data_IF_226257235671
#
_entry.id   IF_226257235671
#
_cell.length_a   1.000
_cell.length_b   1.000
_cell.length_c   1.000
_cell.angle_alpha   90.00
_cell.angle_beta   90.00
_cell.angle_gamma   90.00
#
_symmetry.space_group_name_H-M   'P 1'
#
loop_
_entity.id
_entity.type
_entity.pdbx_description
1 polymer ?
#
# COMPACT_ATOMS: atom_id res chain seq x y z
N UNK A 1 -15.38 -0.52 19.00
CA UNK A 1 -14.92 -1.06 17.89
C UNK A 1 -14.54 -0.17 16.76
N UNK A 2 -13.31 -0.70 15.79
CA UNK A 2 -12.16 -0.15 14.91
C UNK A 2 -11.59 -0.71 14.45
N UNK A 3 -11.20 -0.44 13.51
CA UNK A 3 -10.17 -1.33 12.55
C UNK A 3 -8.50 -0.53 13.02
N UNK A 4 -7.51 -1.26 13.19
CA UNK A 4 -6.01 -1.24 13.42
C UNK A 4 -5.24 -1.66 13.31
N UNK A 5 -4.41 -1.75 12.25
CA UNK A 5 -3.74 -2.31 11.17
C UNK A 5 -4.24 -2.99 10.40
N UNK A 6 -4.37 -4.56 10.37
CA UNK A 6 -5.32 -5.48 9.82
C UNK A 6 -5.92 -6.45 10.91
N UNK A 7 -6.31 -5.52 11.72
CA UNK A 7 -7.28 -6.31 13.26
C UNK A 7 -8.49 -5.37 13.10
N UNK A 8 -9.70 -5.79 13.18
CA UNK A 8 -10.65 -5.36 13.96
C UNK A 8 -10.75 -5.38 15.40
N UNK A 9 -10.39 -4.47 16.00
CA UNK A 9 -10.42 -4.23 17.55
C UNK A 9 -12.04 -3.85 18.10
N UNK A 10 -11.87 -4.59 18.96
CA UNK A 10 -13.12 -5.31 20.40
C UNK A 10 -12.94 -4.65 21.73
N UNK A 11 -13.61 -3.48 21.93
CA UNK A 11 -13.83 -2.65 23.49
C UNK A 11 -15.03 -3.42 23.97
N UNK A 12 -14.76 -3.50 24.87
CA UNK A 12 -15.98 -4.04 26.07
C UNK A 12 -15.96 -3.40 27.36
N UNK A 13 -17.01 -2.40 27.68
CA UNK A 13 -17.29 -2.15 29.13
C UNK A 13 -17.34 -3.13 30.00
N UNK A 14 -16.29 -2.91 31.22
CA UNK A 14 -16.62 -3.83 32.23
C UNK A 14 -17.76 -4.70 33.37
N UNK A 15 -18.87 -3.98 32.62
CA UNK A 15 -20.19 -4.37 33.12
C UNK A 15 -20.79 -5.39 32.46
N UNK A 16 -20.34 -5.64 30.94
CA UNK A 16 -20.93 -6.87 29.96
C UNK A 16 -20.24 -7.87 30.33
N UNK A 17 -21.94 -9.18 30.52
CA UNK A 17 -21.46 -10.41 30.57
C UNK A 17 -20.96 -11.42 28.98
N UNK A 18 -21.32 -10.51 28.49
CA UNK A 18 -20.66 -10.90 26.90
C UNK A 18 -19.57 -11.75 27.12
N UNK A 19 -19.79 -13.17 26.69
CA UNK A 19 -19.41 -14.41 26.57
C UNK A 19 -18.16 -15.12 25.42
N UNK A 20 -19.31 -14.60 24.10
CA UNK A 20 -18.68 -14.82 22.84
C UNK A 20 -19.15 -13.34 21.93
N UNK A 21 -18.40 -13.08 20.93
CA UNK A 21 -18.47 -12.54 19.61
C UNK A 21 -18.66 -13.23 18.46
N UNK A 22 -19.45 -13.28 17.85
CA UNK A 22 -19.71 -13.77 16.09
C UNK A 22 -19.48 -12.77 15.39
N UNK A 23 -18.69 -12.60 14.33
CA UNK A 23 -18.36 -12.02 13.15
C UNK A 23 -19.11 -12.24 11.96
N UNK A 24 -20.05 -12.21 11.34
CA UNK A 24 -20.78 -12.47 9.78
C UNK A 24 -20.05 -11.59 8.59
N UNK A 25 -19.82 -11.99 8.03
CA UNK A 25 -19.07 -11.81 6.22
C UNK A 25 -20.39 -10.86 5.86
N UNK A 26 -20.15 -9.75 4.77
CA UNK A 26 -21.00 -9.53 3.82
C UNK A 26 -21.81 -10.58 2.85
N UNK A 27 -21.59 -12.11 2.90
CA UNK A 27 -21.91 -12.79 2.21
C UNK A 27 -23.22 -13.48 3.39
N UNK A 28 -23.10 -13.39 4.51
CA UNK A 28 -23.60 -13.55 5.58
C UNK A 28 -23.13 -14.71 6.24
N UNK A 29 -22.06 -15.47 5.99
CA UNK A 29 -21.60 -16.58 6.51
C UNK A 29 -20.36 -16.53 7.60
N UNK A 30 -20.20 -17.21 9.06
CA UNK A 30 -19.85 -16.92 10.20
C UNK A 30 -18.28 -16.92 9.65
N UNK A 31 -17.50 -15.53 9.85
CA UNK A 31 -16.23 -15.05 9.66
C UNK A 31 -15.10 -15.96 10.58
N UNK A 32 -15.70 -15.37 11.60
CA UNK A 32 -14.77 -15.82 12.78
C UNK A 32 -15.86 -15.67 14.08
N UNK A 33 -14.95 -16.14 15.39
CA UNK A 33 -15.66 -16.66 16.45
C UNK A 33 -14.45 -16.19 17.37
N UNK A 34 -14.84 -15.24 18.91
CA UNK A 34 -14.16 -14.62 19.50
C UNK A 34 -14.61 -15.13 21.16
N UNK A 35 -13.95 -16.01 22.10
CA UNK A 35 -14.79 -16.26 23.50
C UNK A 35 -13.59 -15.17 23.89
N UNK A 36 -15.28 -14.12 24.94
CA UNK A 36 -14.22 -13.47 25.86
C UNK A 36 -14.21 -13.56 26.91
N UNK A 37 -12.95 -13.74 27.73
CA UNK A 37 -12.74 -13.97 29.26
C UNK A 37 -13.30 -12.63 30.10
N UNK A 38 -13.61 -13.14 31.17
CA UNK A 38 -14.62 -12.14 32.07
C UNK A 38 -13.15 -11.30 32.32
N UNK A 39 -13.62 -9.95 32.26
CA UNK A 39 -12.81 -8.71 32.99
C UNK A 39 -11.51 -8.26 31.82
N UNK A 40 -11.58 -8.79 30.64
CA UNK A 40 -11.29 -8.13 29.15
C UNK A 40 -12.04 -6.59 28.68
N UNK A 41 -11.31 -5.95 28.37
CA UNK A 41 -11.61 -4.39 27.99
C UNK A 41 -11.50 -4.64 26.75
N UNK A 42 -10.87 -5.40 26.03
CA UNK A 42 -10.20 -5.19 25.12
C UNK A 42 -9.90 -6.11 24.25
N UNK A 43 -10.12 -6.91 22.97
CA UNK A 43 -9.69 -7.68 22.51
C UNK A 43 -9.62 -7.63 20.41
N UNK A 44 -9.39 -8.65 19.80
CA UNK A 44 -9.46 -8.38 18.76
C UNK A 44 -9.61 -9.17 17.42
N UNK A 45 -9.79 -9.71 16.44
CA UNK A 45 -10.16 -10.28 15.66
C UNK A 45 -9.12 -9.88 14.24
N UNK A 46 -8.34 -10.93 13.66
CA UNK A 46 -7.59 -10.55 12.50
C UNK A 46 -8.40 -10.81 11.13
N UNK A 47 -8.57 -9.51 10.40
CA UNK A 47 -9.27 -9.26 9.32
C UNK A 47 -8.30 -9.79 8.10
N UNK A 48 -6.92 -9.48 8.41
CA UNK A 48 -6.03 -9.42 6.93
C UNK A 48 -6.65 -8.51 6.33
N UNK A 49 -5.64 -8.88 5.05
CA UNK A 49 -5.83 -8.36 3.27
C UNK A 49 -6.25 -9.82 2.64
N UNK A 50 -7.07 -10.59 3.05
CA UNK A 50 -7.91 -11.48 2.45
C UNK A 50 -9.68 -11.29 2.69
N UNK A 51 -10.25 -10.55 2.83
CA UNK A 51 -11.27 -10.68 3.08
C UNK A 51 -12.17 -10.08 2.08
N UNK A 52 -13.83 -10.16 2.00
CA UNK A 52 -14.74 -9.79 1.22
C UNK A 52 -15.00 -8.79 1.77
N UNK A 53 -14.85 -7.39 0.77
CA UNK A 53 -15.38 -6.38 1.18
C UNK A 53 -16.68 -5.82 1.25
N UNK A 54 -17.07 -4.96 2.46
CA UNK A 54 -18.63 -4.98 2.55
C UNK A 54 -19.10 -4.84 3.56
N UNK A 55 -20.24 -4.75 4.78
CA UNK A 55 -21.16 -4.49 5.71
C UNK A 55 -20.82 -6.18 6.38
N UNK A 56 -20.26 -5.82 7.36
CA UNK A 56 -19.61 -6.96 8.51
C UNK A 56 -20.96 -6.85 9.67
N UNK A 57 -21.39 -7.79 10.27
CA UNK A 57 -22.13 -8.09 11.16
C UNK A 57 -21.13 -8.50 12.60
N UNK A 58 -21.51 -8.00 14.09
CA UNK A 58 -20.86 -8.34 14.59
C UNK A 58 -21.76 -8.55 16.03
N UNK A 59 -22.22 -9.82 16.44
CA UNK A 59 -22.95 -10.29 17.18
C UNK A 59 -22.66 -10.84 18.89
N UNK A 60 -23.08 -9.83 19.98
CA UNK A 60 -22.77 -10.09 20.72
C UNK A 60 -23.06 -11.11 21.66
N UNK A 61 -23.02 -12.40 22.30
CA UNK A 61 -23.69 -13.30 22.90
C UNK A 61 -23.49 -13.24 24.05
N UNK A 62 -24.30 -13.77 25.10
CA UNK A 62 -24.27 -14.09 26.30
C UNK A 62 -24.99 -15.46 26.70
N UNK A 63 -24.24 -16.96 26.86
CA UNK A 63 -24.91 -18.41 27.13
C UNK A 63 -25.64 -18.54 25.48
N UNK A 64 -25.32 -18.01 24.86
CA UNK A 64 -25.67 -18.52 23.36
C UNK A 64 -26.80 -17.57 22.73
N UNK A 65 -27.65 -16.70 23.93
CA UNK A 65 -28.34 -15.90 23.29
C UNK A 65 -27.71 -14.07 22.65
N UNK A 66 -28.57 -14.03 21.90
CA UNK A 66 -27.92 -12.80 21.07
C UNK A 66 -28.40 -11.40 22.02
N UNK A 67 -27.67 -10.60 22.36
CA UNK A 67 -27.73 -9.89 23.32
C UNK A 67 -27.48 -8.13 22.66
N UNK A 68 -26.67 -8.20 21.53
CA UNK A 68 -26.79 -6.81 20.94
C UNK A 68 -26.02 -6.94 19.35
N UNK A 69 -26.01 -6.38 18.15
CA UNK A 69 -25.85 -6.55 17.01
C UNK A 69 -25.09 -4.96 16.69
N UNK A 70 -23.79 -5.33 16.15
CA UNK A 70 -23.28 -4.20 15.40
C UNK A 70 -22.85 -4.41 13.96
N UNK A 71 -23.00 -2.79 13.35
CA UNK A 71 -22.26 -3.53 11.89
C UNK A 71 -20.97 -2.43 11.67
N UNK A 72 -20.27 -3.16 10.75
CA UNK A 72 -19.08 -2.07 10.33
C UNK A 72 -18.77 -2.50 9.10
N UNK A 73 -18.50 -1.40 8.29
CA UNK A 73 -18.40 -1.34 6.88
C UNK A 73 -16.70 -1.50 6.90
N UNK A 74 -15.98 -2.69 5.98
CA UNK A 74 -14.84 -2.86 5.87
C UNK A 74 -14.70 -3.06 4.08
N UNK A 75 -14.10 -1.90 3.80
CA UNK A 75 -13.72 -1.73 2.28
C UNK A 75 -12.31 -0.93 2.19
N UNK A 76 -11.47 -1.17 1.83
CA UNK A 76 -10.05 -0.71 1.52
C UNK A 76 -10.43 0.77 0.24
N UNK A 77 -9.81 1.94 0.32
CA UNK A 77 -9.50 3.05 -1.06
C UNK A 77 -8.27 3.45 -1.42
N UNK A 78 -8.03 2.92 -2.01
CA UNK A 78 -6.01 3.16 -2.46
C UNK A 78 -5.84 4.56 -3.19
N UNK A 79 -5.45 5.39 -2.64
CA UNK A 79 -4.94 6.26 -3.48
C UNK A 79 -3.08 6.54 -3.70
N UNK A 80 -2.91 6.85 -4.86
CA UNK A 80 -1.20 7.43 -4.91
C UNK A 80 -1.59 8.55 -4.32
N UNK A 81 -0.74 9.40 -3.93
CA UNK A 81 -1.33 11.20 -2.72
C UNK A 81 0.23 11.44 -3.04
N UNK A 82 1.31 10.83 -3.58
CA UNK A 82 2.33 12.03 -3.83
C UNK A 82 3.61 10.73 -4.54
N UNK A 83 4.42 11.38 -5.47
CA UNK A 83 5.57 10.33 -5.94
C UNK A 83 6.63 11.52 -6.16
N UNK A 84 7.60 11.22 -5.67
CA UNK A 84 9.16 11.95 -5.71
C UNK A 84 10.39 10.97 -6.56
N UNK A 85 11.26 11.82 -6.90
CA UNK A 85 12.27 11.36 -6.94
C UNK A 85 13.47 11.37 -5.84
N UNK A 86 14.00 10.05 -5.89
CA UNK A 86 15.07 9.70 -4.20
C UNK A 86 16.03 11.28 -4.67
N UNK A 87 16.55 11.60 -5.96
CA UNK A 87 17.60 12.34 -6.07
C UNK A 87 17.48 13.62 -5.96
N UNK A 88 16.07 13.90 -5.92
CA UNK A 88 15.56 15.04 -5.74
C UNK A 88 15.40 15.46 -3.86
N UNK A 89 15.24 14.02 -3.42
CA UNK A 89 14.71 14.21 -2.09
C UNK A 89 15.48 13.01 -1.22
N UNK A 90 16.70 12.83 -1.18
CA UNK A 90 17.83 12.21 -0.63
C UNK A 90 17.67 11.59 0.75
N UNK A 91 17.07 13.19 1.55
CA UNK A 91 17.17 12.96 3.16
C UNK A 91 15.71 12.07 3.54
N UNK A 92 15.00 12.11 2.26
CA UNK A 92 13.62 11.06 2.47
C UNK A 92 13.40 9.89 2.28
N UNK A 93 14.71 9.42 1.43
CA UNK A 93 15.15 7.71 1.15
C UNK A 93 15.17 7.30 2.26
N UNK A 94 15.03 5.70 2.37
CA UNK A 94 14.87 4.75 3.57
C UNK A 94 16.73 4.72 4.02
N UNK A 95 16.86 4.55 5.16
CA UNK A 95 18.10 4.38 6.18
C UNK A 95 19.10 3.56 5.12
N UNK A 96 20.22 3.73 5.18
CA UNK A 96 21.13 3.10 4.08
C UNK A 96 21.31 3.17 2.80
N UNK A 97 20.19 3.53 1.90
CA UNK A 97 19.94 3.79 0.97
C UNK A 97 21.75 4.58 -0.20
N UNK A 98 21.81 3.56 -0.69
CA UNK A 98 23.14 3.77 -1.83
C UNK A 98 23.29 5.46 -2.92
N UNK A 99 23.95 5.92 -2.81
CA UNK A 99 23.76 7.03 -4.01
C UNK A 99 23.53 6.41 -5.31
N UNK A 100 23.56 5.36 -5.74
CA UNK A 100 23.14 4.54 -6.82
C UNK A 100 21.43 4.46 -6.57
N UNK A 101 20.60 4.09 -5.17
CA UNK A 101 19.29 4.18 -5.04
C UNK A 101 18.82 5.34 -5.06
N UNK A 102 19.30 6.23 -4.33
CA UNK A 102 18.96 7.82 -4.30
C UNK A 102 18.68 8.28 -5.67
N UNK A 103 19.82 7.82 -6.64
CA UNK A 103 19.78 8.47 -7.95
C UNK A 103 18.71 8.06 -8.77
N UNK A 104 18.02 6.98 -8.10
CA UNK A 104 17.66 6.36 -9.53
C UNK A 104 15.93 5.66 -9.19
N UNK A 105 15.79 5.70 -8.03
CA UNK A 105 14.28 5.00 -7.05
C UNK A 105 13.31 6.39 -6.86
N UNK A 106 12.25 5.86 -6.94
CA UNK A 106 11.15 6.96 -6.17
C UNK A 106 10.73 6.47 -4.85
N UNK A 107 9.98 7.60 -4.41
CA UNK A 107 9.80 7.86 -2.91
C UNK A 107 7.64 8.23 -3.52
N UNK A 108 7.11 6.83 -3.44
CA UNK A 108 5.66 7.13 -3.63
C UNK A 108 5.03 7.02 -1.99
N UNK A 109 3.78 7.52 -2.18
CA UNK A 109 3.13 8.04 -0.85
C UNK A 109 1.93 7.45 -1.55
N UNK A 110 1.25 6.25 -0.45
CA UNK A 110 -0.19 5.56 -0.35
C UNK A 110 -0.89 6.17 0.49
N UNK A 111 -1.97 6.86 0.07
CA UNK A 111 -2.83 6.46 1.56
C UNK A 111 -4.02 6.02 1.61
N UNK A 112 -4.75 5.17 2.23
CA UNK A 112 -6.08 3.94 2.17
C UNK A 112 -6.70 4.88 3.16
N UNK A 113 -7.85 5.88 2.63
CA UNK A 113 -8.93 6.56 2.74
C UNK A 113 -9.82 5.56 3.51
N UNK A 114 -10.09 4.41 2.84
CA UNK A 114 -11.10 3.30 3.32
C UNK A 114 -10.77 2.81 4.73
N UNK A 115 -12.17 2.12 5.11
CA UNK A 115 -12.36 1.74 6.45
C UNK A 115 -11.61 0.21 6.57
N UNK A 116 -11.28 -0.62 5.71
CA UNK A 116 -10.90 -1.75 5.21
C UNK A 116 -9.07 -1.47 4.93
N UNK A 117 -8.20 -2.88 6.00
CA UNK A 117 -6.80 -3.03 5.19
C UNK A 117 -6.82 -3.41 4.01
N UNK A 118 -5.93 -2.91 3.32
CA UNK A 118 -5.62 -3.49 2.13
C UNK A 118 -3.81 -4.23 2.31
N UNK A 119 -3.31 -4.01 0.83
CA UNK A 119 -1.52 -4.42 0.65
C UNK A 119 -1.29 -4.14 -0.55
N UNK A 120 -0.20 -3.48 -0.42
CA UNK A 120 0.74 -3.29 -1.88
C UNK A 120 1.29 -4.29 -2.34
N UNK A 121 1.16 -5.14 -3.45
CA UNK A 121 1.59 -6.28 -3.90
C UNK A 121 2.03 -6.02 -5.49
N UNK A 122 2.36 -5.21 -5.99
CA UNK A 122 3.08 -4.37 -7.08
C UNK A 122 2.97 -3.13 -6.99
N UNK A 123 4.69 -2.99 -7.97
CA UNK A 123 4.72 -2.25 -8.35
C UNK A 123 5.39 -1.38 -9.81
N UNK A 124 4.48 -1.00 -10.62
CA UNK A 124 4.97 -0.88 -12.09
C UNK A 124 4.94 0.81 -12.29
N UNK A 125 6.14 0.73 -13.72
CA UNK A 125 6.23 2.04 -14.09
C UNK A 125 6.22 1.97 -15.75
N UNK A 126 5.59 2.31 -16.53
CA UNK A 126 5.31 2.61 -17.93
C UNK A 126 5.28 4.03 -18.42
N UNK A 127 5.46 3.86 -20.00
CA UNK A 127 5.71 5.39 -20.51
C UNK A 127 7.06 5.55 -20.76
N UNK A 128 7.05 7.02 -20.27
CA UNK A 128 8.32 7.83 -20.50
C UNK A 128 9.64 7.96 -19.60
N UNK A 129 9.72 6.42 -18.89
CA UNK A 129 10.75 6.20 -18.07
C UNK A 129 12.11 6.16 -18.67
N UNK A 130 13.01 6.25 -18.15
CA UNK A 130 14.15 5.04 -18.86
C UNK A 130 14.41 3.08 -18.59
N UNK A 131 13.30 3.13 -17.37
CA UNK A 131 13.41 1.68 -17.52
C UNK A 131 12.42 1.20 -16.74
N UNK A 132 11.37 0.85 -17.88
CA UNK A 132 9.64 0.91 -17.57
C UNK A 132 9.58 -0.63 -16.74
N UNK A 133 9.07 -1.35 -16.08
CA UNK A 133 8.34 -2.23 -15.18
C UNK A 133 8.14 -3.35 -16.62
N UNK A 134 9.00 -4.65 -16.54
CA UNK A 134 8.35 -5.49 -17.41
C UNK A 134 7.20 -6.08 -17.10
N UNK A 135 6.40 -7.08 -18.41
CA UNK A 135 5.28 -7.42 -17.87
C UNK A 135 5.02 -8.51 -16.59
N UNK A 136 3.95 -8.64 -16.00
CA UNK A 136 3.94 -9.84 -14.67
C UNK A 136 4.42 -11.03 -15.30
N UNK A 137 4.67 -11.47 -16.48
CA UNK A 137 4.43 -12.99 -17.07
C UNK A 137 6.05 -12.86 -16.82
N UNK A 138 6.89 -11.57 -16.92
CA UNK A 138 8.24 -12.11 -17.25
C UNK A 138 9.04 -11.73 -16.48
N UNK A 139 8.38 -10.95 -15.03
CA UNK A 139 8.96 -10.71 -13.66
C UNK A 139 7.90 -10.84 -12.93
N UNK A 140 7.74 -11.72 -11.70
CA UNK A 140 7.55 -12.02 -10.81
C UNK A 140 6.99 -10.84 -9.54
N UNK A 141 8.38 -10.22 -9.17
CA UNK A 141 8.74 -10.04 -8.06
C UNK A 141 7.61 -8.39 -7.80
N UNK A 142 7.41 -8.07 -6.72
CA UNK A 142 6.65 -6.84 -6.88
C UNK A 142 6.95 -5.45 -6.82
N UNK A 143 8.36 -5.64 -7.17
CA UNK A 143 9.14 -4.21 -7.68
C UNK A 143 9.23 -2.85 -6.50
N UNK A 144 8.36 -3.54 -5.16
CA UNK A 144 8.76 -2.46 -4.21
C UNK A 144 9.96 -2.93 -3.39
N UNK A 145 10.44 -2.01 -2.56
CA UNK A 145 11.78 -2.31 -1.60
C UNK A 145 11.35 -2.74 -0.41
N UNK A 146 11.99 -3.60 0.07
CA UNK A 146 12.03 -3.93 1.70
C UNK A 146 12.78 -3.18 2.46
N UNK A 147 12.26 -2.94 3.12
CA UNK A 147 13.09 -1.63 4.60
C UNK A 147 13.56 -2.73 5.50
N UNK A 148 12.59 -3.74 5.68
CA UNK A 148 13.26 -4.95 6.41
C UNK A 148 14.45 -5.32 6.30
N UNK A 149 14.88 -5.52 4.98
CA UNK A 149 16.09 -6.45 4.64
C UNK A 149 17.40 -5.95 4.82
N UNK A 150 17.94 -6.36 5.54
CA UNK A 150 19.27 -6.46 5.54
C UNK A 150 20.28 -6.46 4.12
N UNK A 151 19.46 -6.81 3.19
CA UNK A 151 19.77 -7.29 2.16
C UNK A 151 19.61 -7.03 0.39
N UNK A 152 18.36 -5.39 0.86
CA UNK A 152 18.25 -5.14 -0.38
C UNK A 152 17.52 -5.58 -0.90
N UNK A 153 16.20 -6.31 -0.65
CA UNK A 153 15.51 -7.12 -1.12
C UNK A 153 15.01 -6.74 -1.79
N UNK A 154 13.19 -7.10 -2.44
CA UNK A 154 12.02 -6.43 -2.52
C UNK A 154 11.30 -7.62 -1.49
N UNK A 155 9.99 -6.21 -1.31
CA UNK A 155 9.02 -6.53 -0.30
C UNK A 155 7.98 -7.33 -0.70
N UNK A 156 7.77 -8.49 -0.37
CA UNK A 156 6.69 -9.53 -1.27
C UNK A 156 5.29 -9.06 -0.83
N UNK A 157 4.79 -8.07 0.03
CA UNK A 157 3.78 -7.37 0.36
C UNK A 157 3.67 -6.11 0.79
N UNK A 158 3.31 -5.20 1.04
CA UNK A 158 3.05 -3.83 2.12
C UNK A 158 2.24 -3.79 2.61
N UNK A 159 1.76 -3.49 3.84
CA UNK A 159 0.61 -3.73 4.05
C UNK A 159 0.08 -2.40 4.47
N UNK A 160 -1.57 -1.92 4.03
CA UNK A 160 -1.62 -0.40 3.98
C UNK A 160 -3.17 -0.54 4.96
N UNK A 161 -2.91 -0.16 6.38
CA UNK A 161 -3.56 0.17 7.11
C UNK A 161 -5.07 0.95 6.88
N UNK A 162 -6.03 1.02 7.26
CA UNK A 162 -7.12 2.14 7.22
C UNK A 162 -6.94 3.38 7.83
N UNK A 163 -7.47 4.06 6.85
CA UNK A 163 -7.03 5.93 7.57
C UNK A 163 -5.40 6.21 7.12
N UNK A 164 -4.45 5.09 7.03
CA UNK A 164 -2.74 5.72 7.05
C UNK A 164 -2.28 6.27 6.33
N UNK A 165 -1.21 6.09 5.58
CA UNK A 165 -0.08 6.89 4.93
C UNK A 165 0.36 5.99 4.62
N UNK A 166 1.40 5.22 3.90
CA UNK A 166 2.40 4.02 3.60
C UNK A 166 3.25 5.16 2.50
N UNK A 167 4.51 5.11 3.02
CA UNK A 167 5.54 5.24 1.64
C UNK A 167 5.87 3.57 1.20
N UNK A 168 6.05 4.02 0.23
CA UNK A 168 6.69 2.50 -0.32
C UNK A 168 7.71 2.78 -1.16
N UNK A 169 8.93 2.57 -1.69
CA UNK A 169 10.09 2.73 -2.59
C UNK A 169 10.46 1.79 -3.88
N UNK A 170 10.40 2.39 -4.84
CA UNK A 170 11.02 1.59 -6.22
C UNK A 170 12.58 0.12 -6.53
N UNK A 171 12.00 -0.98 -5.85
CA UNK A 171 13.09 -1.49 -6.51
C UNK A 171 13.89 -1.70 -7.30
N UNK A 172 13.20 -1.55 -8.62
CA UNK A 172 13.21 -1.48 -10.13
C UNK A 172 14.13 -0.51 -10.27
N UNK A 173 14.20 0.59 -9.79
CA UNK A 173 15.49 1.70 -10.32
C UNK A 173 14.85 2.48 -11.86
N UNK A 174 13.13 2.90 -11.59
CA UNK A 174 12.46 3.40 -12.96
C UNK A 174 13.62 4.50 -13.71
N UNK A 175 14.49 5.14 -13.17
CA UNK A 175 15.18 6.52 -13.85
C UNK A 175 16.44 5.61 -13.55
N UNK A 176 16.90 4.83 -14.06
CA UNK A 176 18.42 4.00 -14.03
C UNK A 176 18.76 4.10 -15.44
N UNK A 177 20.24 5.16 -15.95
CA UNK A 177 20.37 5.18 -17.34
C UNK A 177 20.37 3.32 -18.25
N UNK A 178 19.61 2.60 -17.87
CA UNK A 178 19.61 1.79 -18.35
C UNK A 178 19.17 1.63 -19.99
N UNK A 179 18.18 2.23 -20.62
CA UNK A 179 17.83 2.53 -21.87
C UNK A 179 18.05 3.69 -22.50
N UNK A 180 17.64 3.61 -23.88
CA UNK A 180 17.89 4.80 -24.62
C UNK A 180 16.11 5.40 -24.99
N UNK A 181 15.71 4.85 -24.41
CA UNK A 181 13.76 5.02 -24.37
C UNK A 181 13.49 6.76 -24.62
N UNK A 182 14.51 7.39 -23.14
CA UNK A 182 14.05 8.62 -22.90
C UNK A 182 15.81 9.14 -23.31
N UNK A 183 15.39 10.72 -24.07
CA UNK A 183 16.62 11.25 -24.03
C UNK A 183 16.82 12.18 -23.16
N UNK A 184 17.99 12.78 -22.42
CA UNK A 184 18.31 14.12 -21.80
C UNK A 184 18.98 14.95 -22.68
N UNK A 185 18.64 15.99 -22.83
CA UNK A 185 18.98 17.35 -23.70
C UNK A 185 19.21 18.36 -23.03
N UNK A 186 20.19 19.47 -23.57
CA UNK A 186 20.14 20.41 -22.63
C UNK A 186 19.36 21.40 -23.23
N UNK A 187 18.20 21.25 -24.28
CA UNK A 187 16.76 21.93 -24.81
C UNK A 187 16.03 21.35 -23.78
N UNK A 188 16.06 20.64 -22.86
CA UNK A 188 14.91 20.08 -21.88
C UNK A 188 13.56 19.10 -23.04
N UNK A 189 13.57 17.77 -22.77
CA UNK A 189 12.70 16.83 -23.32
C UNK A 189 11.44 16.65 -21.98
N UNK A 190 10.63 16.65 -22.58
CA UNK A 190 9.30 16.27 -22.15
C UNK A 190 8.57 14.96 -22.23
N UNK A 191 7.97 14.14 -21.27
CA UNK A 191 7.48 12.96 -21.32
C UNK A 191 6.26 12.66 -20.61
N UNK A 192 5.64 11.99 -20.23
CA UNK A 192 4.78 11.22 -19.60
C UNK A 192 4.91 9.63 -19.46
N UNK A 193 4.65 9.23 -17.66
CA UNK A 193 4.54 8.08 -17.32
C UNK A 193 3.78 7.57 -16.57
N UNK A 194 3.04 6.84 -16.34
CA UNK A 194 2.41 5.99 -15.61
C UNK A 194 2.99 5.56 -15.04
N UNK A 195 2.80 5.55 -12.99
CA UNK A 195 2.59 4.79 -11.87
C UNK A 195 1.00 4.18 -11.33
N UNK A 196 1.37 2.77 -11.55
CA UNK A 196 0.71 1.96 -11.12
C UNK A 196 0.85 0.89 -10.19
N UNK A 197 0.17 0.87 -9.07
CA UNK A 197 0.01 -0.24 -7.48
C UNK A 197 -1.19 -0.82 -7.72
N UNK A 198 -0.79 -2.04 -7.92
CA UNK A 198 -1.67 -3.81 -7.60
C UNK A 198 -1.86 -3.71 -5.79
N UNK A 199 -3.09 -3.91 -5.18
CA UNK A 199 -3.17 -4.20 -4.29
C UNK A 199 -3.74 -5.39 -3.95
N UNK A 200 -3.92 -6.01 -2.96
CA UNK A 200 -4.81 -7.26 -2.81
C UNK A 200 -6.19 -7.10 -2.99
N UNK A 201 -7.03 -6.38 -2.35
CA UNK A 201 -8.08 -5.92 -2.44
C UNK A 201 -8.86 -5.77 -3.91
N UNK A 202 -8.22 -4.58 -4.20
CA UNK A 202 -8.79 -4.12 -5.73
C UNK A 202 -8.17 -5.36 -7.10
N UNK A 203 -9.83 -5.17 -7.63
CA UNK A 203 -9.31 -5.65 -9.04
C UNK A 203 -8.55 -5.21 -10.41
N UNK A 204 -8.54 -3.08 -9.73
CA UNK A 204 -7.88 -2.87 -10.69
C UNK A 204 -6.93 -2.23 -9.95
N UNK A 205 -6.00 -1.99 -10.72
CA UNK A 205 -4.65 -1.38 -10.20
C UNK A 205 -5.16 0.28 -10.05
N UNK A 206 -4.77 0.83 -8.56
CA UNK A 206 -4.34 2.06 -8.43
C UNK A 206 -3.43 2.98 -9.57
N UNK A 207 -3.44 3.51 -10.40
CA UNK A 207 -2.50 4.12 -11.51
C UNK A 207 -2.89 6.01 -11.80
N UNK A 208 -1.65 6.62 -11.76
CA UNK A 208 -1.66 8.07 -11.93
C UNK A 208 -0.96 8.27 -12.97
N UNK A 209 -0.89 8.94 -14.00
CA UNK A 209 0.09 9.66 -14.63
C UNK A 209 0.59 10.52 -14.49
N UNK A 210 2.20 11.04 -15.16
CA UNK A 210 2.93 12.17 -14.05
C UNK A 210 3.86 12.42 -15.24
N UNK A 211 4.03 14.07 -15.72
CA UNK A 211 4.42 14.75 -16.30
C UNK A 211 6.10 14.76 -16.03
N UNK A 212 6.80 14.25 -17.23
CA UNK A 212 8.53 14.62 -16.60
C UNK A 212 8.97 15.42 -17.47
N UNK A 213 10.36 15.86 -16.91
CA UNK A 213 11.34 16.41 -17.60
C UNK A 213 12.48 15.98 -17.69
N UNK A 214 13.45 16.21 -18.71
CA UNK A 214 14.60 15.87 -18.45
C UNK A 214 15.71 16.50 -19.32
N UNK A 215 16.61 17.17 -18.63
CA UNK A 215 17.41 18.72 -18.54
C UNK A 215 18.43 18.17 -18.36
N UNK A 216 20.18 17.90 -19.29
CA UNK A 216 21.28 17.90 -19.41
C UNK A 216 22.00 17.29 -20.49
N UNK A 217 23.11 16.84 -20.25
CA UNK A 217 24.09 16.74 -21.54
C UNK A 217 23.29 14.94 -21.99
N UNK A 218 23.73 14.19 -21.00
CA UNK A 218 23.27 12.78 -20.35
C UNK A 218 22.68 12.34 -19.60
N UNK A 219 22.09 11.19 -19.82
CA UNK A 219 21.36 10.53 -18.69
C UNK A 219 21.96 10.29 -17.35
N UNK A 220 22.96 10.07 -16.96
CA UNK A 220 23.79 9.95 -15.58
C UNK A 220 23.73 11.39 -14.86
N UNK A 221 24.05 12.44 -15.35
CA UNK A 221 23.80 13.80 -14.69
C UNK A 221 22.68 14.72 -15.60
N UNK A 222 21.80 14.26 -15.92
CA UNK A 222 20.52 14.32 -16.19
C UNK A 222 19.87 14.87 -14.99
N UNK A 223 19.37 16.51 -15.10
CA UNK A 223 18.44 16.98 -14.11
C UNK A 223 16.89 16.66 -13.95
N UNK A 224 16.30 15.66 -13.71
CA UNK A 224 14.88 14.97 -13.69
C UNK A 224 13.99 15.53 -13.07
N UNK A 225 12.60 16.36 -13.31
CA UNK A 225 11.95 16.48 -12.33
C UNK A 225 10.73 16.01 -12.78
N UNK A 226 9.58 16.04 -11.80
CA UNK A 226 7.97 15.05 -12.06
C UNK A 226 7.35 16.25 -11.44
N UNK A 227 6.50 16.78 -12.46
CA UNK A 227 5.09 17.69 -12.13
C UNK A 227 4.02 16.68 -11.88
N UNK A 228 3.54 16.98 -10.75
CA UNK A 228 2.38 17.07 -9.61
C UNK A 228 1.32 18.28 -9.96
N UNK A 229 0.10 17.53 -10.59
CA UNK A 229 -0.93 18.21 -11.09
C UNK A 229 -1.67 18.43 -9.61
#
# INVERSE_FOLDING_TARGET
MFLEDTDLVLEFTNESSIDQINVIDPNGELFDELSIVSGVSRDSIAIGTDYDPGVYEIIALEDGDEQSTQSVTIESDIRITDLRLGRNHPDEMFEGASDREVRTETIITLKNQGSGPDAATHLAFSGDVPRQTPSRDEYDESGIYDEESDLGSYADTIDLPPGERVTIYSQRRPFSAASERVSCTPETEHGVFEVAVETAMLDDAVSEDYEVTYTGEDLVECDIEIEVE
#
